data_IF_465291839832
#
_entry.id   IF_465291839832
#
_cell.length_a   1.000
_cell.length_b   1.000
_cell.length_c   1.000
_cell.angle_alpha   90.00
_cell.angle_beta   90.00
_cell.angle_gamma   90.00
#
_symmetry.space_group_name_H-M   'P 1'
#
loop_
_entity.id
_entity.type
_entity.pdbx_description
1 polymer ?
#
# COMPACT_ATOMS: atom_id res chain seq x y z
N UNK A 1 -27.75 -5.16 -8.39
CA UNK A 1 -26.89 -5.59 -7.79
C UNK A 1 -25.73 -5.73 -8.73
N UNK A 2 -25.75 -5.20 -9.92
CA UNK A 2 -24.80 -5.98 -11.03
C UNK A 2 -23.37 -5.26 -11.09
N UNK A 3 -22.51 -6.53 -10.47
CA UNK A 3 -20.77 -6.41 -10.40
C UNK A 3 -20.66 -6.54 -11.86
N UNK A 4 -21.32 -6.90 -12.82
CA UNK A 4 -20.74 -6.96 -14.46
C UNK A 4 -21.16 -5.09 -14.66
N UNK A 5 -21.84 -4.60 -14.29
CA UNK A 5 -22.28 -2.99 -14.68
C UNK A 5 -21.00 -2.22 -13.73
N UNK A 6 -20.68 -2.58 -12.91
CA UNK A 6 -19.90 -1.87 -11.90
C UNK A 6 -18.47 -1.82 -12.29
N UNK A 7 -17.72 -3.07 -13.13
CA UNK A 7 -17.04 -3.32 -13.79
C UNK A 7 -16.87 -2.12 -15.06
N UNK A 8 -18.28 -2.33 -15.76
CA UNK A 8 -17.79 -1.58 -17.00
C UNK A 8 -17.39 0.13 -16.91
N UNK A 9 -18.22 0.87 -15.49
CA UNK A 9 -17.99 1.66 -15.38
C UNK A 9 -16.34 2.11 -14.64
N UNK A 10 -15.69 1.18 -14.18
CA UNK A 10 -14.76 1.04 -13.69
C UNK A 10 -13.84 0.51 -14.38
N UNK A 11 -13.94 0.53 -16.05
CA UNK A 11 -12.98 0.12 -17.18
C UNK A 11 -13.28 1.51 -17.54
N UNK A 12 -14.49 1.99 -17.99
CA UNK A 12 -14.02 3.57 -18.27
C UNK A 12 -13.59 4.03 -17.73
N UNK A 13 -13.64 4.71 -16.27
CA UNK A 13 -12.78 5.40 -15.12
C UNK A 13 -11.38 4.94 -15.92
N UNK A 14 -11.04 3.95 -15.53
CA UNK A 14 -9.45 3.53 -15.39
C UNK A 14 -9.07 3.82 -16.64
N UNK A 15 -9.35 3.58 -18.02
CA UNK A 15 -9.46 4.43 -19.01
C UNK A 15 -9.14 5.63 -19.42
N UNK A 16 -10.16 6.37 -19.09
CA UNK A 16 -10.28 8.09 -19.03
C UNK A 16 -8.36 8.73 -18.21
N UNK A 17 -8.88 7.79 -16.65
CA UNK A 17 -7.41 8.36 -16.07
C UNK A 17 -6.24 7.81 -16.44
N UNK A 18 -6.15 6.39 -17.36
CA UNK A 18 -5.03 6.63 -17.43
C UNK A 18 -4.38 7.11 -18.73
N UNK A 19 -5.31 7.85 -19.47
CA UNK A 19 -5.17 8.55 -20.83
C UNK A 19 -4.50 9.52 -20.22
N UNK A 20 -5.07 10.27 -18.98
CA UNK A 20 -4.95 11.12 -18.02
C UNK A 20 -3.53 11.36 -17.42
N UNK A 21 -2.78 10.43 -16.36
CA UNK A 21 -1.64 10.33 -16.49
C UNK A 21 -0.74 9.93 -17.43
N UNK A 22 -1.01 9.59 -18.52
CA UNK A 22 -0.11 9.39 -19.70
C UNK A 22 0.31 10.68 -20.49
N UNK A 23 -0.91 11.34 -20.19
CA UNK A 23 -0.45 12.74 -20.97
C UNK A 23 0.18 13.64 -20.44
N UNK A 24 0.97 13.79 -18.82
CA UNK A 24 1.26 14.50 -18.10
C UNK A 24 2.45 13.14 -17.76
N UNK A 25 3.27 12.44 -18.85
CA UNK A 25 4.38 11.16 -18.24
C UNK A 25 3.91 10.21 -16.79
N UNK A 26 2.98 10.32 -16.53
CA UNK A 26 3.15 9.31 -15.45
C UNK A 26 2.62 8.07 -15.73
N UNK A 27 3.45 7.14 -14.97
CA UNK A 27 3.08 5.66 -15.28
C UNK A 27 3.01 4.68 -14.31
N UNK A 28 2.69 5.42 -12.94
CA UNK A 28 2.11 4.66 -11.88
C UNK A 28 0.66 5.72 -11.45
N UNK A 29 0.37 4.57 -10.55
CA UNK A 29 -1.11 5.19 -9.72
C UNK A 29 -1.09 4.27 -8.53
N UNK A 30 -1.36 4.97 -7.30
CA UNK A 30 -1.13 4.79 -6.39
C UNK A 30 -2.41 3.93 -5.83
N UNK A 31 -2.90 3.06 -6.54
CA UNK A 31 -4.41 2.40 -6.45
C UNK A 31 -4.39 0.90 -6.78
N UNK A 32 -5.44 0.18 -6.09
CA UNK A 32 -6.56 0.14 -5.71
C UNK A 32 -6.40 0.41 -3.72
N UNK A 33 -7.31 1.01 -3.04
CA UNK A 33 -7.18 1.22 -2.18
C UNK A 33 -7.90 0.00 -1.82
N UNK A 34 -7.36 -0.99 -0.97
CA UNK A 34 -8.06 -1.84 -0.65
C UNK A 34 -8.72 -2.55 0.52
N UNK A 35 -8.47 -1.22 1.16
CA UNK A 35 -8.49 -1.20 2.96
C UNK A 35 -10.22 -1.49 3.23
N UNK A 36 -10.61 -2.26 4.07
CA UNK A 36 -12.16 -2.37 4.32
C UNK A 36 -12.75 -1.20 5.22
N UNK A 37 -13.91 -1.03 4.59
CA UNK A 37 -14.94 -0.06 5.37
C UNK A 37 -16.24 -0.49 6.33
N UNK A 38 -15.65 -0.39 7.80
CA UNK A 38 -16.55 -0.67 8.94
C UNK A 38 -17.32 0.54 9.22
N UNK A 39 -18.21 0.15 9.97
CA UNK A 39 -19.11 1.25 10.76
C UNK A 39 -17.75 2.27 11.63
N UNK A 40 -17.14 1.76 11.97
CA UNK A 40 -15.94 2.03 12.91
C UNK A 40 -14.76 2.91 12.56
N UNK A 41 -14.52 2.68 11.24
CA UNK A 41 -13.36 2.73 9.98
C UNK A 41 -13.23 4.26 10.40
N UNK A 42 -12.24 4.88 10.37
CA UNK A 42 -11.98 6.29 10.44
C UNK A 42 -11.91 7.11 8.93
N UNK A 43 -12.59 8.56 9.07
CA UNK A 43 -13.41 8.86 7.37
C UNK A 43 -11.95 8.78 6.49
N UNK A 44 -10.84 9.30 7.19
CA UNK A 44 -9.67 8.78 6.21
C UNK A 44 -9.56 7.85 5.08
N UNK A 45 -10.27 6.40 5.15
CA UNK A 45 -10.62 5.66 4.21
C UNK A 45 -11.67 5.88 3.82
N UNK A 46 -12.71 6.63 4.33
CA UNK A 46 -13.87 6.78 4.04
C UNK A 46 -14.49 6.18 2.51
N UNK A 47 -15.08 6.56 1.72
CA UNK A 47 -15.24 6.32 0.58
C UNK A 47 -14.17 5.96 -0.18
N UNK A 48 -13.21 5.71 -0.28
CA UNK A 48 -12.36 5.32 -1.07
C UNK A 48 -12.21 3.84 -0.59
N UNK A 49 -12.95 3.03 -0.47
CA UNK A 49 -12.70 1.79 -0.04
C UNK A 49 -13.93 1.25 -0.88
N UNK A 50 -13.96 0.09 -1.30
CA UNK A 50 -15.08 -0.36 -2.13
C UNK A 50 -15.91 -1.36 -1.03
N UNK A 51 -15.61 -1.17 -0.07
CA UNK A 51 -16.96 -1.76 1.06
C UNK A 51 -15.97 -2.49 2.13
N UNK A 52 -17.17 -3.29 2.87
CA UNK A 52 -16.64 -4.03 4.51
C UNK A 52 -16.45 -5.78 3.83
N UNK A 53 -17.23 -6.06 2.57
CA UNK A 53 -17.00 -7.58 2.26
C UNK A 53 -15.79 -7.63 1.69
N UNK A 54 -14.32 -8.15 2.21
CA UNK A 54 -12.90 -8.87 1.79
C UNK A 54 -13.05 -9.30 0.53
N UNK A 55 -13.68 -10.34 0.28
CA UNK A 55 -13.67 -11.08 -1.11
C UNK A 55 -14.40 -10.21 -1.76
N UNK A 56 -15.45 -9.33 -1.87
CA UNK A 56 -16.14 -8.25 -2.99
C UNK A 56 -14.68 -7.48 -2.99
N UNK A 57 -14.14 -7.13 -2.31
CA UNK A 57 -13.25 -5.71 -2.30
C UNK A 57 -11.87 -6.19 -3.13
N UNK A 58 -11.26 -7.96 -2.59
CA UNK A 58 -10.30 -8.15 -3.21
C UNK A 58 -10.67 -8.39 -4.70
N UNK A 59 -11.62 -8.83 -5.26
CA UNK A 59 -12.40 -9.32 -6.76
C UNK A 59 -12.23 -8.02 -7.43
N UNK A 60 -12.69 -6.76 -6.94
CA UNK A 60 -12.64 -5.49 -7.44
C UNK A 60 -11.12 -4.76 -7.61
N UNK A 61 -10.42 -5.32 -6.58
CA UNK A 61 -8.87 -4.59 -7.05
C UNK A 61 -7.83 -5.57 -7.27
N UNK A 62 -8.70 -7.03 -7.92
CA UNK A 62 -8.06 -7.74 -9.26
C UNK A 62 -8.09 -7.41 -10.24
N UNK A 63 -9.25 -6.69 -10.23
CA UNK A 63 -9.98 -5.95 -11.48
C UNK A 63 -8.78 -4.56 -12.03
N UNK A 64 -9.20 -3.70 -11.18
CA UNK A 64 -8.72 -2.57 -10.98
C UNK A 64 -7.22 -3.00 -11.85
N UNK A 65 -6.48 -3.19 -10.99
CA UNK A 65 -4.71 -3.94 -11.27
C UNK A 65 -4.74 -4.37 -12.63
N UNK A 66 -5.58 -5.12 -13.23
CA UNK A 66 -5.31 -5.64 -14.43
C UNK A 66 -6.09 -4.49 -15.54
N UNK A 67 -6.96 -3.36 -15.54
CA UNK A 67 -7.19 -3.26 -16.46
C UNK A 67 -6.27 -1.92 -16.33
N UNK A 68 -5.34 -1.33 -15.16
CA UNK A 68 -4.88 -0.20 -15.10
C UNK A 68 -3.35 -0.48 -16.10
N UNK A 69 -2.79 -2.31 -15.92
CA UNK A 69 -1.47 -2.66 -16.37
C UNK A 69 -2.24 -2.84 -17.57
N UNK A 70 -3.23 -3.18 -18.23
CA UNK A 70 -3.95 -3.43 -19.99
C UNK A 70 -3.62 -1.65 -20.06
N UNK A 71 -3.71 -0.59 -19.51
CA UNK A 71 -3.54 0.54 -19.99
C UNK A 71 -1.71 0.60 -19.58
N UNK A 72 -0.99 -0.10 -19.53
CA UNK A 72 0.04 0.49 -19.23
C UNK A 72 0.69 1.78 -18.04
N UNK A 73 0.09 1.06 -17.15
CA UNK A 73 0.05 1.75 -16.14
C UNK A 73 0.13 1.24 -15.10
N UNK A 74 1.18 1.16 -14.31
CA UNK A 74 1.44 0.47 -12.98
C UNK A 74 0.79 0.79 -11.73
N UNK A 75 0.52 -0.39 -10.53
CA UNK A 75 -0.31 0.27 -9.63
C UNK A 75 0.18 -0.02 -8.25
N UNK A 76 -0.06 0.71 -7.24
CA UNK A 76 0.82 0.76 -6.06
C UNK A 76 -1.01 0.29 -5.33
N UNK A 77 -0.82 -1.06 -4.90
CA UNK A 77 -2.16 -0.93 -3.79
C UNK A 77 -1.79 -0.70 -2.25
N UNK A 78 -2.77 -0.66 -1.30
CA UNK A 78 -3.09 0.60 -0.44
C UNK A 78 -4.04 0.05 0.77
N UNK A 79 -3.71 0.67 1.70
CA UNK A 79 -2.59 0.55 2.75
C UNK A 79 -2.42 -1.24 3.41
N UNK A 80 -1.45 -2.14 2.61
CA UNK A 80 -1.09 -2.87 2.84
C UNK A 80 -0.36 -3.43 4.69
N UNK A 81 -0.48 -4.13 5.69
CA UNK A 81 -1.60 -5.07 5.05
C UNK A 81 -3.28 -5.05 5.90
N UNK A 82 -3.40 -3.57 5.90
CA UNK A 82 -5.12 -3.14 5.86
C UNK A 82 -4.89 -2.34 6.86
N UNK A 83 -5.63 -1.49 6.96
CA UNK A 83 -6.14 -0.21 7.72
C UNK A 83 -7.53 0.14 8.12
N UNK A 84 -8.69 -0.81 7.55
CA UNK A 84 -10.10 -0.90 7.76
C UNK A 84 -10.01 -0.84 8.94
N UNK A 85 -9.82 -1.51 10.15
CA UNK A 85 -10.09 -1.24 11.60
C UNK A 85 -9.13 -0.40 12.45
N UNK A 86 -8.32 0.76 11.35
CA UNK A 86 -7.78 1.62 12.46
C UNK A 86 -9.54 2.50 12.24
N UNK A 87 -8.90 3.37 13.89
CA UNK A 87 -9.91 4.19 13.96
C UNK A 87 -9.54 5.57 14.29
N UNK A 88 -8.40 6.02 13.99
CA UNK A 88 -7.60 7.56 13.76
C UNK A 88 -7.06 7.44 12.94
N UNK A 89 -6.71 8.78 12.56
CA UNK A 89 -5.78 9.34 10.82
C UNK A 89 -4.01 9.08 11.34
N UNK A 90 -3.87 8.03 10.46
CA UNK A 90 -2.47 7.92 10.60
C UNK A 90 -1.27 9.11 10.28
N UNK A 91 -2.43 10.56 9.48
CA UNK A 91 -1.76 11.53 9.65
C UNK A 91 -1.41 12.33 10.28
N UNK A 92 -2.33 12.17 11.91
CA UNK A 92 -2.19 12.63 12.65
C UNK A 92 -1.48 11.77 14.01
N UNK A 93 -1.60 11.55 13.63
CA UNK A 93 -1.19 10.17 15.46
C UNK A 93 -1.17 8.43 14.64
N UNK A 94 -0.10 7.29 15.56
CA UNK A 94 -0.59 6.13 15.21
C UNK A 94 -1.54 5.41 15.49
N UNK A 95 -2.28 4.89 14.86
CA UNK A 95 -3.30 3.84 14.73
C UNK A 95 -3.02 2.79 15.46
N UNK A 96 -3.81 2.15 16.64
CA UNK A 96 -3.38 1.07 16.86
C UNK A 96 -4.67 0.08 16.86
N UNK A 97 -4.60 -0.95 15.84
CA UNK A 97 -5.35 -1.97 15.69
C UNK A 97 -5.12 -3.38 16.93
N UNK A 98 -6.26 -3.67 17.48
CA UNK A 98 -6.44 -4.38 18.73
C UNK A 98 -6.27 -6.28 18.33
N UNK A 99 -6.70 -6.34 17.01
CA UNK A 99 -7.74 -7.62 16.75
C UNK A 99 -6.50 -8.76 16.59
N UNK A 100 -6.85 -10.35 16.80
CA UNK A 100 -5.80 -10.96 16.37
C UNK A 100 -5.55 -11.24 14.88
N UNK A 101 -4.48 -11.96 14.49
CA UNK A 101 -4.10 -12.67 13.10
C UNK A 101 -4.78 -13.45 12.67
N UNK A 102 -5.69 -14.54 13.75
CA UNK A 102 -6.95 -15.10 12.99
C UNK A 102 -7.48 -14.60 12.68
N UNK A 103 -8.18 -13.23 13.31
CA UNK A 103 -9.69 -12.49 12.45
C UNK A 103 -8.98 -11.56 11.57
N UNK A 104 -7.89 -11.03 11.41
CA UNK A 104 -7.46 -10.09 10.69
C UNK A 104 -6.79 -10.86 9.24
N UNK A 105 -6.38 -11.61 9.16
CA UNK A 105 -6.48 -12.62 7.76
C UNK A 105 -7.80 -12.83 7.41
N UNK A 106 -8.67 -13.30 7.77
CA UNK A 106 -9.81 -13.30 7.51
C UNK A 106 -10.82 -12.12 6.98
N UNK A 107 -10.24 -11.17 7.28
CA UNK A 107 -10.78 -9.55 6.88
C UNK A 107 -9.87 -8.69 6.66
N UNK A 108 -9.43 -7.77 7.34
CA UNK A 108 -8.18 -6.84 6.91
C UNK A 108 -7.20 -7.31 5.77
N UNK A 109 -6.80 -8.26 6.03
CA UNK A 109 -5.49 -8.68 5.33
C UNK A 109 -6.32 -9.84 3.78
N UNK A 110 -7.27 -10.14 4.03
CA UNK A 110 -7.89 -10.66 3.05
C UNK A 110 -7.84 -10.34 1.70
N UNK A 111 -8.12 -8.88 1.56
CA UNK A 111 -7.95 -8.29 0.45
C UNK A 111 -6.48 -7.97 -0.27
N UNK A 112 -5.57 -8.00 0.65
CA UNK A 112 -4.04 -8.21 -0.11
C UNK A 112 -3.24 -9.03 -0.64
N UNK A 113 -4.39 -10.62 -0.66
CA UNK A 113 -3.51 -11.61 -0.48
C UNK A 113 -3.85 -11.50 -2.52
N UNK A 114 -2.30 -12.59 -2.69
CA UNK A 114 -1.87 -12.44 -3.96
C UNK A 114 -2.00 -11.66 -5.13
N UNK A 115 -1.88 -9.96 -4.85
CA UNK A 115 -2.09 -9.31 -5.60
C UNK A 115 -0.91 -8.87 -6.62
N UNK A 116 -1.41 -8.94 -8.25
CA UNK A 116 -0.43 -8.91 -8.96
C UNK A 116 0.37 -7.39 -9.01
N UNK A 117 -0.52 -6.84 -8.03
CA UNK A 117 0.31 -5.16 -8.32
C UNK A 117 2.09 -4.76 -8.57
N UNK A 118 2.40 -3.62 -9.08
CA UNK A 118 4.07 -3.91 -9.08
C UNK A 118 4.45 -3.01 -7.46
N UNK A 119 3.76 -2.40 -6.58
CA UNK A 119 3.79 -2.20 -5.67
C UNK A 119 3.38 -2.08 -4.44
N UNK A 120 3.14 -2.29 -2.95
CA UNK A 120 1.76 -2.48 -2.27
C UNK A 120 2.42 -1.30 -1.25
N UNK A 121 2.37 -0.44 -1.03
CA UNK A 121 1.96 0.52 0.16
C UNK A 121 1.70 0.56 1.48
N UNK A 122 2.89 0.05 2.14
CA UNK A 122 2.61 0.12 3.83
C UNK A 122 1.64 0.61 4.76
N UNK A 123 0.72 0.07 5.76
CA UNK A 123 -0.25 0.99 6.48
C UNK A 123 0.74 1.73 7.80
N UNK A 124 0.85 2.91 7.86
CA UNK A 124 1.58 3.16 9.83
C UNK A 124 0.79 3.23 10.46
N UNK A 125 0.76 1.51 10.68
CA UNK A 125 -0.62 1.19 11.60
C UNK A 125 0.52 0.22 12.96
N UNK A 126 -0.04 0.00 14.06
CA UNK A 126 0.29 -1.49 14.81
C UNK A 126 -0.74 -1.72 15.79
N UNK A 127 -0.26 -3.16 14.86
CA UNK A 127 -1.11 -4.27 14.95
C UNK A 127 -0.22 -5.07 16.77
N UNK A 128 -1.13 -4.49 17.25
CA UNK A 128 -0.96 -4.50 18.73
C UNK A 128 -1.00 -6.36 19.31
N UNK A 129 -1.32 -6.54 18.70
CA UNK A 129 -1.11 -8.44 18.94
C UNK A 129 -0.33 -8.95 17.99
N UNK A 130 0.49 -8.86 17.14
CA UNK A 130 1.42 -9.29 16.42
C UNK A 130 2.65 -8.78 16.19
N UNK A 131 3.01 -6.96 16.43
CA UNK A 131 4.25 -6.41 16.86
C UNK A 131 3.25 -4.77 17.43
N UNK A 132 3.66 -5.16 18.87
CA UNK A 132 2.94 -4.09 20.17
C UNK A 132 3.95 -2.75 19.65
N UNK A 133 5.10 -2.74 19.04
CA UNK A 133 6.08 -1.51 19.38
C UNK A 133 6.02 -0.87 18.11
N UNK A 134 6.19 -1.68 16.98
CA UNK A 134 6.30 -1.17 15.75
C UNK A 134 5.46 -0.98 14.99
N UNK A 135 5.41 -0.12 14.15
CA UNK A 135 4.02 0.57 12.81
C UNK A 135 4.30 -1.21 12.26
N UNK A 136 3.57 -1.62 11.06
CA UNK A 136 3.59 -2.39 9.71
C UNK A 136 5.00 -1.81 8.84
N UNK A 137 4.96 -0.48 8.77
CA UNK A 137 5.88 -0.13 8.15
C UNK A 137 7.35 -0.21 8.94
N UNK A 138 7.53 -0.12 9.85
CA UNK A 138 9.16 -0.35 10.89
C UNK A 138 8.86 -2.23 11.05
N UNK A 139 8.29 -2.80 11.08
CA UNK A 139 8.28 -4.46 11.78
C UNK A 139 8.60 -5.15 10.63
N UNK A 140 9.80 -5.77 10.99
CA UNK A 140 10.02 -6.96 10.20
C UNK A 140 9.29 -8.10 10.15
N UNK A 141 8.03 -8.77 11.66
CA UNK A 141 7.29 -9.42 11.79
C UNK A 141 6.36 -9.47 10.54
N UNK A 142 5.94 -8.29 10.72
CA UNK A 142 4.59 -7.62 9.87
C UNK A 142 4.74 -7.52 8.36
N UNK A 143 6.09 -7.64 8.30
CA UNK A 143 6.98 -7.66 6.42
C UNK A 143 7.00 -9.02 6.43
N UNK A 144 7.66 -9.78 7.17
CA UNK A 144 7.44 -10.83 7.01
C UNK A 144 5.86 -12.04 6.55
N UNK A 145 4.82 -11.76 7.03
CA UNK A 145 3.55 -11.70 7.58
C UNK A 145 3.01 -11.20 5.79
N UNK A 146 3.49 -10.23 5.29
CA UNK A 146 2.88 -10.10 4.03
C UNK A 146 3.75 -10.43 3.03
N UNK A 147 4.96 -11.01 3.55
CA UNK A 147 5.70 -11.82 2.27
C UNK A 147 5.19 -13.70 2.44
N UNK A 148 5.04 -13.68 3.67
CA UNK A 148 4.24 -15.22 3.78
C UNK A 148 2.99 -16.11 3.70
N UNK A 149 2.22 -14.69 4.43
CA UNK A 149 1.25 -15.34 4.47
C UNK A 149 -0.61 -14.54 3.68
N UNK A 150 0.30 -13.25 3.61
CA UNK A 150 -0.41 -12.47 2.11
C UNK A 150 -0.19 -13.18 1.05
N UNK A 151 1.03 -13.24 1.03
CA UNK A 151 1.81 -13.99 -0.60
C UNK A 151 1.99 -12.62 -1.70
N UNK A 152 2.44 -11.30 -0.81
CA UNK A 152 2.85 -10.37 -1.66
C UNK A 152 4.47 -10.27 -2.14
N UNK A 153 4.97 -10.40 -3.74
CA UNK A 153 6.27 -10.90 -3.70
C UNK A 153 6.89 -9.60 -4.66
N UNK A 154 6.04 -8.65 -4.78
CA UNK A 154 6.75 -7.12 -5.63
C UNK A 154 6.84 -6.53 -4.26
N UNK A 155 7.71 -5.15 -4.81
CA UNK A 155 8.55 -4.40 -4.15
C UNK A 155 6.81 -3.17 -2.77
N UNK A 156 7.33 -3.30 -1.99
CA UNK A 156 6.67 -2.82 -0.98
C UNK A 156 7.45 -1.62 -0.57
N UNK A 157 6.90 -0.29 -0.49
CA UNK A 157 7.06 0.85 -0.58
C UNK A 157 6.45 1.47 0.76
N UNK A 158 6.89 2.24 1.77
CA UNK A 158 6.20 2.47 2.66
C UNK A 158 5.34 4.04 2.02
N UNK A 159 4.06 4.00 3.17
CA UNK A 159 3.43 5.55 3.24
C UNK A 159 4.54 6.35 3.57
N UNK A 160 4.47 7.54 3.06
CA UNK A 160 4.81 8.96 3.08
C UNK A 160 5.54 9.01 4.79
N UNK A 161 6.71 8.79 4.28
CA UNK A 161 7.89 9.04 5.71
C UNK A 161 7.71 10.30 6.50
N UNK A 162 7.00 11.61 6.23
CA UNK A 162 6.72 12.55 6.83
C UNK A 162 5.38 12.23 7.55
N UNK A 163 4.52 11.87 7.59
CA UNK A 163 3.16 11.35 8.06
C UNK A 163 3.76 10.98 9.84
N UNK A 164 3.05 12.06 10.40
CA UNK A 164 2.99 11.87 12.15
C UNK A 164 2.65 10.11 12.47
N UNK A 165 2.41 9.47 12.04
CA UNK A 165 1.50 8.10 12.49
C UNK A 165 2.96 7.44 12.30
N UNK A 166 4.16 8.16 12.26
CA UNK A 166 6.02 7.02 12.59
C UNK A 166 6.35 8.40 13.26
N UNK A 167 7.02 7.78 14.27
CA UNK A 167 7.20 8.41 16.00
C UNK A 167 8.89 9.11 15.87
N UNK A 168 9.38 8.45 14.77
CA UNK A 168 11.24 8.84 14.94
C UNK A 168 11.42 10.23 14.13
N UNK A 169 12.23 10.68 14.20
CA UNK A 169 12.96 10.98 12.69
C UNK A 169 13.15 10.75 11.57
N UNK A 170 13.20 11.80 10.48
CA UNK A 170 13.02 11.34 9.27
C UNK A 170 14.35 9.83 8.70
N UNK A 171 15.68 10.31 9.49
CA UNK A 171 16.62 9.52 9.57
C UNK A 171 16.23 8.20 9.57
N UNK A 172 15.66 8.37 11.37
CA UNK A 172 15.57 6.73 11.94
C UNK A 172 14.58 6.38 11.24
N UNK A 173 13.23 6.75 10.46
CA UNK A 173 12.56 6.10 9.73
C UNK A 173 12.46 5.57 8.71
N UNK A 174 13.68 5.92 7.55
CA UNK A 174 14.59 5.67 6.95
C UNK A 174 14.67 4.05 6.83
N UNK A 175 15.90 4.52 8.13
CA UNK A 175 16.34 3.29 8.84
C UNK A 175 15.79 1.85 8.88
N UNK A 176 14.70 2.44 9.74
CA UNK A 176 13.90 1.39 10.43
C UNK A 176 13.02 0.64 9.66
N UNK A 177 12.84 1.42 8.28
CA UNK A 177 11.39 0.75 6.95
C UNK A 177 12.53 -0.06 6.53
N UNK A 178 13.75 0.17 6.37
CA UNK A 178 14.82 -0.84 5.60
C UNK A 178 15.15 -2.17 6.00
N UNK A 179 15.46 -1.75 7.15
CA UNK A 179 15.81 -2.53 8.18
C UNK A 179 14.19 -3.78 8.44
N UNK A 180 13.31 -3.26 8.48
CA UNK A 180 12.17 -4.14 8.41
C UNK A 180 11.68 -4.90 7.24
N UNK A 181 12.42 -4.60 5.88
CA UNK A 181 12.39 -5.22 5.22
C UNK A 181 11.20 -4.69 3.79
N UNK A 182 10.90 -3.40 4.01
CA UNK A 182 10.53 -2.40 2.83
C UNK A 182 11.92 -1.85 1.91
N UNK A 183 11.24 -1.82 0.76
CA UNK A 183 11.91 -1.79 -0.29
C UNK A 183 12.70 -0.65 -0.99
N UNK A 184 11.36 0.23 -0.68
CA UNK A 184 11.56 1.63 -1.21
C UNK A 184 11.18 2.38 0.02
N UNK A 185 11.60 3.85 0.31
CA UNK A 185 10.97 4.99 1.30
C UNK A 185 10.40 5.70 0.21
N UNK A 186 8.82 5.98 0.70
CA UNK A 186 8.31 7.24 0.55
C UNK A 186 8.15 8.67 1.04
N UNK A 187 8.83 9.87 0.55
CA UNK A 187 8.56 11.14 1.02
C UNK A 187 8.06 12.52 0.01
N UNK A 188 6.85 12.56 0.64
CA UNK A 188 6.13 13.65 -0.06
C UNK A 188 5.93 14.82 0.31
N UNK A 189 6.49 15.39 1.12
CA UNK A 189 6.57 17.05 1.30
C UNK A 189 7.42 17.95 0.53
N UNK A 190 8.37 17.65 -0.30
CA UNK A 190 9.04 18.23 -1.19
C UNK A 190 10.48 19.23 -0.52
N UNK A 191 10.01 19.13 0.49
CA UNK A 191 11.43 19.86 1.48
C UNK A 191 13.22 19.27 1.13
N UNK A 192 13.86 19.46 0.49
CA UNK A 192 14.94 19.25 0.16
C UNK A 192 15.75 18.50 1.14
N UNK A 193 15.71 19.68 2.37
CA UNK A 193 16.66 19.19 3.40
C UNK A 193 16.24 17.29 4.20
N UNK A 194 14.95 17.17 4.26
CA UNK A 194 14.19 15.82 4.19
C UNK A 194 14.73 14.84 3.15
N UNK A 195 15.24 15.82 2.12
CA UNK A 195 14.83 14.58 0.73
C UNK A 195 15.96 13.97 0.94
N UNK A 196 17.35 15.11 1.12
CA UNK A 196 19.24 14.18 1.57
C UNK A 196 19.07 13.75 2.30
N UNK A 197 18.56 13.92 3.55
CA UNK A 197 18.12 13.07 4.51
C UNK A 197 18.05 11.74 4.18
N UNK A 198 16.85 11.42 3.39
CA UNK A 198 16.27 10.20 3.18
C UNK A 198 17.56 9.40 1.91
N UNK A 199 18.03 10.11 1.16
CA UNK A 199 18.51 9.64 0.24
C UNK A 199 20.24 8.86 1.03
N UNK A 200 20.33 9.71 2.10
CA UNK A 200 21.79 9.80 2.83
C UNK A 200 21.71 8.11 3.41
N UNK A 201 20.53 8.35 3.70
CA UNK A 201 19.80 6.92 4.82
C UNK A 201 19.18 5.57 4.12
N UNK A 202 18.92 6.20 2.90
CA UNK A 202 18.84 4.92 1.87
C UNK A 202 19.91 3.97 1.99
N UNK A 203 19.75 2.69 1.33
CA UNK A 203 20.99 1.53 0.93
C UNK A 203 20.68 1.89 -0.82
N UNK A 204 21.77 1.30 -1.08
CA UNK A 204 22.20 0.97 -2.37
C UNK A 204 21.26 -0.12 -3.14
N UNK A 205 20.48 0.05 -4.63
CA UNK A 205 19.36 -0.09 -5.03
C UNK A 205 20.12 -2.06 -5.37
N UNK A 206 19.24 -3.33 -4.58
CA UNK A 206 20.01 -4.17 -4.95
C UNK A 206 19.50 -5.24 -5.93
N UNK A 207 19.62 -6.43 -6.06
CA UNK A 207 19.68 -7.16 -7.07
C UNK A 207 17.76 -8.03 -7.23
N UNK A 208 17.28 -7.80 -5.95
CA UNK A 208 15.56 -7.80 -6.21
C UNK A 208 14.78 -7.09 -6.37
N UNK A 209 15.34 -5.60 -5.69
CA UNK A 209 14.99 -4.76 -6.91
C UNK A 209 15.14 -4.31 -8.01
N UNK A 210 16.40 -4.39 -9.19
CA UNK A 210 16.51 -4.61 -10.16
C UNK A 210 15.59 -5.08 -10.96
N UNK A 211 15.32 -6.20 -10.49
CA UNK A 211 14.78 -7.90 -11.02
C UNK A 211 13.29 -7.33 -11.11
N UNK A 212 12.41 -6.71 -10.01
CA UNK A 212 11.36 -6.19 -10.14
C UNK A 212 10.87 -5.01 -10.79
N UNK A 213 12.02 -3.65 -11.03
CA UNK A 213 11.92 -2.91 -12.06
C UNK A 213 11.74 -3.21 -13.25
N UNK A 214 12.82 -4.15 -13.50
CA UNK A 214 12.76 -4.79 -15.11
C UNK A 214 11.13 -5.47 -15.17
N UNK A 215 10.75 -5.70 -14.47
CA UNK A 215 9.44 -6.20 -14.44
C UNK A 215 8.42 -5.67 -15.12
N UNK A 216 8.49 -4.36 -13.93
CA UNK A 216 8.08 -3.03 -14.32
C UNK A 216 7.73 -2.70 -15.66
N UNK A 217 9.08 -2.48 -16.39
CA UNK A 217 8.71 -2.00 -17.83
C UNK A 217 8.43 -3.14 -18.98
N UNK A 218 8.06 -4.64 -18.74
CA UNK A 218 7.74 -5.22 -19.51
C UNK A 218 6.08 -4.97 -19.33
N UNK A 219 5.33 -4.59 -18.02
CA UNK A 219 3.95 -4.11 -18.35
C UNK A 219 4.09 -2.81 -18.56
N UNK A 220 5.22 -1.56 -18.86
CA UNK A 220 4.62 -0.19 -19.15
C UNK A 220 5.20 0.06 -20.56
N UNK A 221 5.44 -1.28 -21.28
CA UNK A 221 6.38 -0.33 -22.75
C UNK A 221 4.68 -1.70 -23.16
#
# INVERSE_FOLDING_TARGET
>A
NDINKFKDYCKIFIKQTSFLLKSIGVNLNTVPVLDLRYKQTHNIIGNRSFGSNPKIVSKIGNHFISEYHKHKIGTSIKHIPGHGLAKVDSHKRTPIVKEGINKLIKTDFYPFKNKQSLLAMTAHIIYQKIDPKNTATHSSIVIKLIRTMIGFQNLIVSDDISMKGLKFDIAENVKKLFSAGCNLALHCNGKMPEMIIVAKNSPNVDSFILKKTSQFYKILS
#
